data_IF_851759176161
#
_entry.id   IF_851759176161
#
_cell.length_a   1.000
_cell.length_b   1.000
_cell.length_c   1.000
_cell.angle_alpha   90.00
_cell.angle_beta   90.00
_cell.angle_gamma   90.00
#
_symmetry.space_group_name_H-M   'P 1'
#
loop_
_entity.id
_entity.type
_entity.pdbx_description
1 polymer ?
#
# COMPACT_ATOMS: atom_id res chain seq x y z
N UNK A 1 -20.76 5.68 6.28
CA UNK A 1 -20.42 4.22 5.32
C UNK A 1 -19.76 4.69 4.28
N UNK A 2 -20.47 5.11 3.16
CA UNK A 2 -19.89 5.61 1.64
C UNK A 2 -18.30 6.06 2.05
N UNK A 3 -18.13 6.87 2.84
CA UNK A 3 -16.64 7.12 2.83
C UNK A 3 -15.41 6.57 3.01
N UNK A 4 -15.72 5.50 4.04
CA UNK A 4 -15.08 4.32 4.38
C UNK A 4 -14.83 3.14 3.02
N UNK A 5 -15.15 3.48 2.17
CA UNK A 5 -15.74 2.66 1.16
C UNK A 5 -14.39 2.93 0.16
N UNK A 6 -14.59 4.36 0.02
CA UNK A 6 -13.79 5.44 -1.06
C UNK A 6 -12.84 5.15 -0.69
N UNK A 7 -11.85 4.88 0.94
CA UNK A 7 -10.84 5.15 1.17
C UNK A 7 -10.03 3.77 1.25
N UNK A 8 -10.63 2.61 1.51
CA UNK A 8 -10.41 1.29 1.37
C UNK A 8 -10.10 1.03 0.20
N UNK A 9 -10.82 1.45 -1.17
CA UNK A 9 -10.79 1.46 -2.45
C UNK A 9 -9.46 1.80 -2.75
N UNK A 10 -9.28 3.00 -2.38
CA UNK A 10 -7.42 4.13 -2.61
C UNK A 10 -6.82 3.53 -1.93
N UNK A 11 -6.72 2.58 -0.75
CA UNK A 11 -5.85 2.21 -0.42
C UNK A 11 -5.28 0.64 -0.88
N UNK A 12 -6.43 0.00 -1.39
CA UNK A 12 -6.33 -1.11 -2.25
C UNK A 12 -5.76 -0.86 -3.59
N UNK A 13 -6.59 -0.18 -4.12
CA UNK A 13 -5.96 0.22 -5.93
C UNK A 13 -4.22 0.78 -5.58
N UNK A 14 -4.10 1.63 -4.64
CA UNK A 14 -2.45 1.82 -4.41
C UNK A 14 -1.36 0.85 -3.89
N UNK A 15 -2.12 -0.35 -3.24
CA UNK A 15 -1.81 -1.51 -2.61
C UNK A 15 -0.79 -2.33 -3.84
N UNK A 16 -2.22 -2.41 -4.58
CA UNK A 16 -2.23 -3.62 -6.05
C UNK A 16 -1.39 -2.84 -6.91
N UNK A 17 -1.27 -1.24 -7.17
CA UNK A 17 -0.13 -1.10 -8.08
C UNK A 17 0.82 -1.14 -7.53
N UNK A 18 1.50 -0.63 -6.35
CA UNK A 18 2.75 -1.28 -5.92
C UNK A 18 3.20 -2.49 -5.88
N UNK A 19 2.62 -3.58 -6.11
CA UNK A 19 2.99 -4.65 -5.83
C UNK A 19 2.97 -5.55 -7.47
N UNK A 20 2.24 -4.43 -8.49
CA UNK A 20 2.46 -4.56 -9.91
C UNK A 20 4.22 -4.27 -9.88
N UNK A 21 4.75 -3.44 -9.20
CA UNK A 21 5.94 -2.62 -10.09
C UNK A 21 7.33 -3.63 -9.66
N UNK A 22 8.24 -3.40 -10.35
CA UNK A 22 9.12 -4.86 -10.08
C UNK A 22 9.94 -4.03 -9.39
N UNK A 23 10.13 -3.09 -9.26
CA UNK A 23 10.60 -2.26 -8.03
C UNK A 23 10.48 -2.41 -6.46
N UNK A 24 9.13 -3.40 -6.44
CA UNK A 24 8.93 -3.49 -5.03
C UNK A 24 9.35 -4.00 -4.22
N UNK A 25 9.74 -3.73 -2.87
CA UNK A 25 10.01 -4.87 -2.04
C UNK A 25 9.67 -5.83 -0.98
N UNK A 26 8.73 -5.69 -1.01
CA UNK A 26 7.82 -6.80 -0.14
C UNK A 26 7.42 -8.31 -0.91
N UNK A 27 7.18 -8.22 -2.04
CA UNK A 27 7.07 -9.48 -2.50
C UNK A 27 8.23 -9.94 -3.68
N UNK A 28 9.00 -11.35 -3.03
CA UNK A 28 9.74 -12.04 -4.07
C UNK A 28 9.38 -11.98 -5.62
N UNK A 29 8.36 -12.16 -5.83
CA UNK A 29 7.68 -12.05 -7.30
C UNK A 29 6.68 -10.79 -7.33
N UNK A 30 6.94 -10.27 -8.72
CA UNK A 30 5.82 -9.51 -8.84
C UNK A 30 4.57 -9.62 -9.57
N UNK A 31 3.46 -9.38 -8.74
CA UNK A 31 2.33 -9.41 -9.60
C UNK A 31 2.24 -9.28 -10.61
N UNK A 32 1.14 -10.21 -11.63
CA UNK A 32 1.40 -10.09 -13.08
C UNK A 32 0.72 -8.62 -13.54
N UNK A 33 1.80 -7.97 -14.61
CA UNK A 33 1.50 -7.02 -15.54
C UNK A 33 -0.16 -6.79 -15.73
N UNK A 34 -1.40 -7.47 -15.63
CA UNK A 34 -2.44 -8.10 -16.15
C UNK A 34 -3.53 -7.37 -15.10
N UNK A 35 -2.91 -6.92 -13.96
CA UNK A 35 -3.62 -6.67 -12.36
C UNK A 35 -3.03 -5.37 -12.63
N UNK A 36 -2.33 -4.88 -12.99
CA UNK A 36 -1.70 -3.14 -12.87
C UNK A 36 -3.30 -2.55 -13.27
N UNK A 37 -3.71 -2.61 -14.16
CA UNK A 37 -5.70 -2.41 -15.08
C UNK A 37 -6.04 -1.94 -13.75
N UNK A 38 -5.91 -3.29 -13.44
CA UNK A 38 -7.18 -3.30 -12.45
C UNK A 38 -6.82 -2.52 -11.20
N UNK A 39 -5.17 -2.21 -10.85
CA UNK A 39 -5.26 -1.31 -9.67
C UNK A 39 -5.65 0.39 -9.88
N UNK A 40 -5.30 0.77 -11.68
CA UNK A 40 -5.67 1.65 -11.89
C UNK A 40 -7.12 2.06 -11.93
N UNK A 41 -8.00 1.01 -12.47
CA UNK A 41 -9.42 1.10 -12.57
C UNK A 41 -9.70 1.53 -10.91
N UNK A 42 -9.67 0.85 -10.03
CA UNK A 42 -9.73 0.98 -8.78
C UNK A 42 -8.94 2.33 -8.09
N UNK A 43 -7.81 2.52 -8.53
CA UNK A 43 -7.42 3.85 -7.70
C UNK A 43 -8.27 4.83 -8.35
N UNK A 44 -8.61 4.86 -9.71
CA UNK A 44 -9.57 6.09 -10.43
C UNK A 44 -10.28 6.25 -9.95
N UNK A 45 -11.38 5.01 -9.75
CA UNK A 45 -12.81 5.00 -9.00
C UNK A 45 -12.73 5.58 -7.74
N UNK A 46 -11.95 5.24 -6.92
CA UNK A 46 -11.56 5.39 -5.57
C UNK A 46 -11.44 7.09 -5.73
N UNK A 47 -10.87 7.56 -6.41
CA UNK A 47 -10.32 9.12 -6.37
C UNK A 47 -12.32 10.17 -6.81
N UNK A 48 -13.12 9.18 -7.75
CA UNK A 48 -14.73 9.60 -8.33
C UNK A 48 -15.40 9.30 -6.71
N UNK A 49 -15.19 8.47 -6.15
CA UNK A 49 -16.10 7.89 -4.84
C UNK A 49 -15.83 9.09 -3.62
N UNK A 50 -14.54 9.39 -3.35
CA UNK A 50 -13.82 10.57 -2.82
C UNK A 50 -14.30 11.58 -3.17
N UNK A 51 -14.75 12.30 -4.17
CA UNK A 51 -15.08 13.46 -4.72
C UNK A 51 -16.77 13.41 -4.46
N UNK A 52 -17.18 12.42 -4.60
CA UNK A 52 -18.66 12.32 -4.04
C UNK A 52 -19.24 12.56 -2.51
N UNK A 53 -18.10 12.37 -1.54
CA UNK A 53 -18.22 12.44 -0.09
C UNK A 53 -17.58 13.91 0.48
N UNK A 54 -16.33 13.82 0.42
CA UNK A 54 -15.77 14.99 0.09
C UNK A 54 -15.36 16.23 -0.79
N UNK A 55 -15.45 17.58 0.49
CA UNK A 55 -14.99 18.97 -0.99
C UNK A 55 -13.97 18.20 -1.67
N UNK A 56 -13.99 18.48 -3.03
CA UNK A 56 -12.94 18.52 -4.59
C UNK A 56 -11.44 18.56 -4.15
N UNK A 57 -11.13 19.82 -3.31
CA UNK A 57 -9.62 19.54 -3.04
C UNK A 57 -9.15 18.93 -1.62
N UNK A 58 -10.17 18.41 -0.53
CA UNK A 58 -9.55 17.51 0.49
C UNK A 58 -9.42 16.01 -0.29
N UNK A 59 -10.26 15.38 -1.32
CA UNK A 59 -10.28 14.40 -2.48
C UNK A 59 -9.09 14.14 -2.77
N UNK A 60 -8.93 14.82 -3.50
CA UNK A 60 -7.54 15.20 -4.26
C UNK A 60 -6.15 15.41 -3.64
N UNK A 61 -6.68 15.88 -2.41
CA UNK A 61 -4.97 15.77 -1.50
C UNK A 61 -5.09 14.39 -1.02
N UNK A 62 -6.49 14.19 -0.44
CA UNK A 62 -6.27 12.32 -0.01
C UNK A 62 -5.84 11.58 -0.80
N UNK A 63 -6.05 11.61 -1.95
CA UNK A 63 -5.69 10.68 -3.20
C UNK A 63 -4.48 10.61 -3.52
N UNK A 64 -3.40 11.46 -3.44
CA UNK A 64 -1.95 11.36 -3.58
C UNK A 64 -1.34 11.12 -2.64
N UNK A 65 -2.18 12.01 -1.10
CA UNK A 65 -1.08 11.19 0.22
C UNK A 65 -0.98 9.45 0.22
N UNK A 66 -2.52 9.18 -0.37
CA UNK A 66 -2.22 7.66 -0.32
C UNK A 66 -1.18 6.87 -0.75
N UNK A 67 -0.84 7.20 -1.74
CA UNK A 67 0.33 6.36 -2.43
C UNK A 67 1.71 7.05 -2.26
N UNK A 68 1.79 8.45 -1.46
CA UNK A 68 3.12 8.54 -1.19
C UNK A 68 3.15 8.02 0.12
N UNK A 69 2.25 8.08 1.33
CA UNK A 69 2.28 7.22 2.23
C UNK A 69 2.69 5.55 2.37
N UNK A 70 1.66 4.85 1.76
CA UNK A 70 2.07 3.73 1.22
C UNK A 70 3.05 3.52 0.63
N UNK A 71 3.54 4.20 -0.41
CA UNK A 71 4.76 3.51 -1.26
C UNK A 71 5.84 4.14 -0.66
N UNK A 72 5.62 4.96 0.07
CA UNK A 72 7.14 5.16 1.32
C UNK A 72 7.37 4.49 2.35
N UNK A 73 6.23 3.54 3.01
CA UNK A 73 5.88 3.08 3.89
C UNK A 73 6.58 1.18 3.67
N UNK A 74 5.72 0.78 2.69
CA UNK A 74 6.24 -0.80 1.99
C UNK A 74 7.19 -1.27 1.97
N UNK A 75 8.31 -0.52 1.63
CA UNK A 75 9.91 -1.08 1.31
C UNK A 75 10.04 -1.04 2.41
N UNK A 76 9.94 -0.51 3.13
CA UNK A 76 10.52 -1.22 5.21
C UNK A 76 9.66 -2.04 5.92
N UNK A 77 8.84 -2.70 5.48
CA UNK A 77 7.94 -3.95 6.30
C UNK A 77 8.87 -4.93 5.67
N UNK A 78 10.07 -5.45 5.33
CA UNK A 78 10.70 -6.52 5.00
C UNK A 78 12.06 -6.07 6.03
N UNK A 79 12.54 -4.41 5.91
CA UNK A 79 13.48 -4.16 6.94
C UNK A 79 13.07 -4.30 8.35
N UNK A 80 12.10 -4.04 8.19
CA UNK A 80 11.47 -4.15 10.13
C UNK A 80 11.55 -5.74 10.41
N UNK A 81 10.90 -6.71 9.81
CA UNK A 81 10.88 -8.00 9.47
C UNK A 81 12.31 -8.76 10.02
N UNK A 82 13.17 -8.35 8.97
CA UNK A 82 14.51 -8.51 9.18
C UNK A 82 15.33 -8.13 10.99
N UNK A 83 15.10 -7.12 11.42
CA UNK A 83 15.11 -6.59 12.45
C UNK A 83 15.14 -7.38 13.37
N UNK A 84 13.77 -7.84 13.13
CA UNK A 84 12.67 -8.37 14.41
C UNK A 84 12.83 -10.18 14.63
N UNK A 85 13.40 -10.74 13.25
CA UNK A 85 13.92 -11.58 13.62
C UNK A 85 15.19 -12.10 13.39
N UNK A 86 16.35 -11.19 13.85
CA UNK A 86 17.54 -11.26 14.18
C UNK A 86 17.50 -11.10 15.45
N UNK A 87 16.93 -10.20 16.25
CA UNK A 87 17.00 -9.90 18.10
C UNK A 87 16.32 -11.41 18.48
N UNK A 88 15.02 -11.90 18.02
CA UNK A 88 14.89 -13.14 18.55
C UNK A 88 15.78 -14.54 17.98
N UNK A 89 16.53 -14.35 17.04
CA UNK A 89 17.60 -15.41 17.45
C UNK A 89 18.81 -14.55 17.77
N UNK A 90 18.92 -13.78 18.05
CA UNK A 90 20.42 -13.59 19.61
C UNK A 90 19.73 -13.66 20.66
N UNK A 91 18.57 -13.65 20.84
CA UNK A 91 18.14 -13.87 21.91
C UNK A 91 18.11 -15.14 22.95
N UNK A 92 17.41 -15.87 21.31
CA UNK A 92 17.38 -17.26 22.21
C UNK A 92 18.47 -18.01 22.49
N UNK A 93 20.12 -17.38 21.33
CA UNK A 93 21.48 -18.09 21.75
C UNK A 93 22.24 -17.34 23.22
N UNK A 94 21.86 -17.11 23.86
CA UNK A 94 21.77 -16.36 25.08
C UNK A 94 21.09 -17.26 25.94
N UNK A 95 20.77 -18.19 25.98
CA UNK A 95 19.38 -18.88 26.79
C UNK A 95 20.15 -20.40 27.19
N UNK A 96 20.69 -20.70 26.21
CA UNK A 96 21.79 -22.16 26.35
C UNK A 96 23.04 -21.86 26.76
#
# INVERSE_FOLDING_TARGET
>A
MMKFLGLLLCCGGCVLLYLTHPNQTVLKQTVAKKYRWVGWIGFILALVLLQAVLPKLVAVLMWLLMPLVLWSVLPFIPLLHGALTHDVATRSKDTT
#
